data_IF_335718667817
#
_entry.id   IF_335718667817
#
_cell.length_a   1.000
_cell.length_b   1.000
_cell.length_c   1.000
_cell.angle_alpha   90.00
_cell.angle_beta   90.00
_cell.angle_gamma   90.00
#
_symmetry.space_group_name_H-M   'P 1'
#
loop_
_entity.id
_entity.type
_entity.pdbx_description
1 polymer ?
#
# COMPACT_ATOMS: atom_id res chain seq x y z
N UNK A 1 13.44 -0.24 -12.56
CA UNK A 1 12.39 0.44 -12.65
C UNK A 1 11.46 -0.55 -11.49
N UNK A 2 10.65 0.24 -10.51
CA UNK A 2 10.55 -0.22 -9.34
C UNK A 2 8.38 -1.08 -9.54
N UNK A 3 7.68 -0.53 -10.91
CA UNK A 3 6.85 -0.72 -10.78
C UNK A 3 6.92 -1.88 -12.07
N UNK A 4 5.64 -3.18 -11.66
CA UNK A 4 5.89 -4.48 -11.89
C UNK A 4 4.91 -4.36 -13.03
N UNK A 5 4.85 -5.05 -14.26
CA UNK A 5 4.03 -5.41 -15.38
C UNK A 5 2.90 -6.47 -14.68
N UNK A 6 1.59 -6.13 -15.07
CA UNK A 6 0.67 -7.26 -14.40
C UNK A 6 1.03 -8.75 -14.59
N UNK A 7 1.90 -8.95 -15.73
CA UNK A 7 2.21 -10.05 -15.95
C UNK A 7 3.65 -10.57 -14.82
N UNK A 8 4.30 -10.22 -14.34
CA UNK A 8 5.36 -10.14 -13.05
C UNK A 8 4.55 -10.06 -11.42
N UNK A 9 3.65 -9.06 -11.35
CA UNK A 9 2.75 -9.14 -10.84
C UNK A 9 2.52 -10.10 -10.30
N UNK A 10 2.03 -10.61 -11.03
CA UNK A 10 1.36 -12.29 -10.66
C UNK A 10 2.08 -13.12 -10.31
N UNK A 11 2.99 -13.07 -11.25
CA UNK A 11 4.41 -14.12 -11.46
C UNK A 11 4.85 -14.37 -9.91
N UNK A 12 4.78 -12.74 -9.34
CA UNK A 12 5.66 -12.53 -7.80
C UNK A 12 4.78 -12.96 -6.88
N UNK A 13 2.97 -12.77 -7.14
CA UNK A 13 2.05 -13.70 -5.91
C UNK A 13 1.97 -14.70 -5.81
N UNK A 14 2.01 -15.79 -7.36
CA UNK A 14 2.55 -17.19 -7.38
C UNK A 14 3.25 -17.90 -6.84
N UNK A 15 4.05 -16.92 -6.77
CA UNK A 15 5.87 -17.89 -6.24
C UNK A 15 5.55 -17.24 -4.41
N UNK A 16 4.43 -16.68 -3.97
CA UNK A 16 4.28 -16.35 -2.59
C UNK A 16 5.00 -15.36 -1.57
N UNK A 17 5.41 -13.81 -3.01
CA UNK A 17 5.60 -12.64 -2.48
C UNK A 17 4.66 -11.75 -2.57
N UNK A 18 4.15 -11.19 -1.56
CA UNK A 18 3.17 -9.71 -1.92
C UNK A 18 2.76 -8.38 -2.51
N UNK A 19 2.68 -8.14 -3.41
CA UNK A 19 2.63 -6.94 -3.65
C UNK A 19 2.01 -5.81 -3.30
N UNK A 20 2.23 -4.49 -3.17
CA UNK A 20 1.89 -3.76 -2.66
C UNK A 20 1.51 -2.38 -4.08
N UNK A 21 1.08 -1.56 -3.19
CA UNK A 21 1.02 0.11 -3.87
C UNK A 21 0.24 1.32 -3.23
N UNK A 22 1.61 2.36 -3.26
CA UNK A 22 1.32 3.35 -2.39
C UNK A 22 -0.10 4.65 -3.06
N UNK A 23 -1.15 5.39 -2.37
CA UNK A 23 -2.28 5.16 -2.62
C UNK A 23 -2.18 6.71 -2.33
N UNK A 24 -1.76 7.15 -1.73
CA UNK A 24 -0.99 8.70 -1.26
C UNK A 24 -1.44 9.18 -0.04
N UNK A 25 -1.56 10.59 0.61
CA UNK A 25 -2.22 11.01 1.36
C UNK A 25 -3.84 10.95 1.27
N UNK A 26 -4.38 11.04 2.47
CA UNK A 26 -6.01 11.74 3.12
C UNK A 26 -5.93 12.10 4.34
N UNK A 27 -7.48 12.43 4.59
CA UNK A 27 -7.47 13.04 5.92
C UNK A 27 -8.63 12.33 6.55
N UNK A 28 -8.21 11.75 7.89
CA UNK A 28 -8.93 11.04 8.81
C UNK A 28 -9.74 11.47 9.87
N UNK A 29 -10.62 12.27 10.10
CA UNK A 29 -11.23 12.68 11.32
C UNK A 29 -10.18 14.01 11.99
N UNK A 30 -9.72 15.26 10.49
CA UNK A 30 -8.76 16.00 10.55
C UNK A 30 -7.39 15.67 10.92
N UNK A 31 -7.11 14.47 10.86
CA UNK A 31 -6.07 14.02 11.40
C UNK A 31 -5.22 13.62 9.58
N UNK A 32 -3.97 14.36 9.41
CA UNK A 32 -3.33 13.61 8.22
C UNK A 32 -3.13 12.42 8.13
N UNK A 33 -3.35 11.45 7.14
CA UNK A 33 -3.14 10.14 6.42
C UNK A 33 -2.91 9.61 5.84
N UNK A 34 -1.43 8.49 5.47
CA UNK A 34 -1.23 7.94 4.07
C UNK A 34 -1.86 6.30 4.06
N UNK A 35 -2.33 6.47 2.37
CA UNK A 35 -3.09 4.46 2.28
C UNK A 35 -2.03 4.08 1.68
N UNK A 36 -1.98 2.88 1.86
CA UNK A 36 -1.49 1.58 0.65
C UNK A 36 -1.95 0.47 0.54
N UNK A 37 -2.64 -0.24 -0.46
CA UNK A 37 -2.88 -1.65 -0.74
C UNK A 37 -1.90 -2.39 -0.68
N UNK A 38 -2.40 -3.77 -0.33
CA UNK A 38 -1.36 -5.14 -0.06
C UNK A 38 -1.84 -5.58 -0.41
N UNK A 39 -1.91 -6.86 -1.83
CA UNK A 39 -2.08 -8.55 -1.92
C UNK A 39 -0.90 -9.61 -1.46
N UNK A 40 -1.44 -9.89 -0.60
CA UNK A 40 -0.37 -10.88 0.36
C UNK A 40 -1.40 -12.14 0.27
N UNK A 41 -0.03 -13.47 -0.14
CA UNK A 41 -0.80 -14.97 -0.32
C UNK A 41 -0.50 -15.28 0.94
N UNK A 42 -1.17 -15.91 1.35
CA UNK A 42 -1.87 -16.91 2.39
C UNK A 42 -2.56 -18.29 1.90
N UNK A 43 -2.17 -19.35 2.28
CA UNK A 43 -2.86 -20.98 1.81
C UNK A 43 -3.39 -21.16 0.87
N UNK A 44 -2.49 -20.86 -0.34
CA UNK A 44 -3.80 -20.68 -1.54
C UNK A 44 -4.48 -19.80 -2.15
N UNK A 45 -4.40 -18.63 -1.38
CA UNK A 45 -5.23 -17.43 -1.63
C UNK A 45 -4.62 -16.19 -1.71
N UNK A 46 -4.96 -15.19 -2.06
CA UNK A 46 -4.78 -13.76 -1.78
C UNK A 46 -5.58 -13.07 -0.95
N UNK A 47 -4.97 -12.35 0.03
CA UNK A 47 -5.54 -11.37 0.78
C UNK A 47 -5.50 -10.35 0.08
N UNK A 48 -6.43 -9.14 0.12
CA UNK A 48 -6.40 -7.97 -0.50
C UNK A 48 -6.53 -6.90 0.54
N UNK A 49 -5.58 -6.14 1.76
CA UNK A 49 -6.01 -5.55 2.72
C UNK A 49 -5.60 -4.21 1.98
N UNK A 50 -6.66 -3.02 2.76
CA UNK A 50 -5.91 -1.67 2.84
C UNK A 50 -6.01 -1.37 4.60
N UNK A 51 -4.50 -0.59 3.91
CA UNK A 51 -3.94 0.26 5.57
C UNK A 51 -3.94 1.68 5.27
N UNK A 52 -4.85 2.49 6.28
CA UNK A 52 -4.76 3.66 6.49
C UNK A 52 -3.72 4.08 7.76
N UNK A 53 -2.34 4.85 7.85
CA UNK A 53 -1.88 4.96 9.26
C UNK A 53 -1.73 6.73 9.18
N UNK A 54 -0.76 7.04 9.93
CA UNK A 54 -0.49 8.26 10.08
C UNK A 54 0.11 8.98 9.19
N UNK A 55 0.55 9.58 9.15
CA UNK A 55 1.24 10.78 7.74
C UNK A 55 1.65 11.40 8.76
N UNK A 56 3.30 11.09 8.63
CA UNK A 56 4.46 11.68 9.65
C UNK A 56 4.80 12.95 9.14
N UNK A 57 4.59 12.80 7.81
CA UNK A 57 5.32 13.48 6.83
C UNK A 57 7.05 13.88 6.89
N UNK A 58 7.44 12.39 7.09
CA UNK A 58 9.35 11.95 7.39
C UNK A 58 9.44 11.56 6.37
N UNK A 59 10.14 11.83 5.33
CA UNK A 59 10.57 10.98 4.32
C UNK A 59 12.01 10.27 4.45
N UNK A 60 12.66 10.01 5.85
CA UNK A 60 13.31 9.62 6.75
C UNK A 60 12.85 7.91 7.09
N UNK A 61 11.19 7.92 6.81
CA UNK A 61 10.24 6.81 7.72
C UNK A 61 9.84 5.72 6.60
N UNK A 62 9.93 4.74 6.22
CA UNK A 62 9.49 3.70 5.05
C UNK A 62 8.92 2.57 5.49
N UNK A 63 8.87 2.24 6.89
CA UNK A 63 8.55 1.16 7.27
C UNK A 63 6.91 1.47 7.48
N UNK A 64 5.88 1.33 6.27
CA UNK A 64 4.75 2.17 7.00
C UNK A 64 3.53 1.07 7.60
N UNK A 65 4.04 -0.17 8.06
CA UNK A 65 2.85 -1.33 8.39
C UNK A 65 3.46 -0.97 10.13
N UNK A 66 4.36 -0.17 10.57
CA UNK A 66 4.98 -0.10 12.07
C UNK A 66 4.27 1.38 12.55
N UNK A 67 3.62 2.11 11.78
CA UNK A 67 2.73 3.46 11.55
C UNK A 67 1.91 3.11 12.42
N UNK A 68 0.74 3.99 13.31
CA UNK A 68 0.13 3.80 13.85
C UNK A 68 -1.25 4.18 13.26
N UNK A 69 -2.13 3.17 12.96
CA UNK A 69 -3.83 2.93 12.49
C UNK A 69 -4.18 3.62 12.53
N UNK A 70 -4.65 4.47 11.58
CA UNK A 70 -6.08 5.35 11.62
C UNK A 70 -7.16 4.93 11.18
N UNK A 71 -7.48 3.28 10.96
CA UNK A 71 -8.57 3.13 10.54
C UNK A 71 -9.37 2.56 11.82
N UNK A 72 -10.85 3.50 11.91
CA UNK A 72 -11.63 2.69 12.90
C UNK A 72 -12.07 1.30 12.87
N UNK A 73 -11.88 0.52 11.55
CA UNK A 73 -11.95 -0.71 11.60
C UNK A 73 -10.77 -1.69 11.87
N UNK A 74 -9.72 -1.20 11.71
CA UNK A 74 -8.52 -1.99 12.02
C UNK A 74 -8.50 -2.24 13.59
N UNK A 75 -8.99 -1.58 14.68
CA UNK A 75 -9.52 -2.10 16.06
C UNK A 75 -9.36 -3.35 16.17
N UNK A 76 -9.59 -4.55 15.26
CA UNK A 76 -9.91 -6.10 15.07
C UNK A 76 -8.94 -6.78 14.74
N UNK A 77 -7.86 -6.07 14.23
CA UNK A 77 -6.29 -6.27 13.14
C UNK A 77 -5.53 -5.77 13.07
N UNK A 78 -4.87 -5.45 14.31
CA UNK A 78 -3.62 -4.34 14.23
C UNK A 78 -2.37 -4.67 13.60
N UNK A 79 -1.95 -4.12 12.46
CA UNK A 79 -0.71 -4.09 11.84
C UNK A 79 -1.07 -4.92 10.35
N UNK A 80 -2.63 -5.65 9.66
CA UNK A 80 -2.88 -6.45 8.89
C UNK A 80 -3.55 -5.34 7.89
N UNK A 81 -4.04 -4.28 8.10
CA UNK A 81 -4.92 -3.44 7.60
C UNK A 81 -6.59 -4.32 7.39
N UNK A 82 -7.20 -3.22 6.83
CA UNK A 82 -8.31 -3.78 6.62
C UNK A 82 -8.52 -4.19 5.40
N UNK A 83 -9.44 -6.18 5.76
CA UNK A 83 -9.36 -6.55 4.97
C UNK A 83 -10.38 -6.17 3.61
N UNK A 84 -9.78 -6.33 2.57
CA UNK A 84 -11.27 -5.88 1.49
C UNK A 84 -11.68 -7.24 0.64
N UNK A 85 -10.74 -8.12 1.05
CA UNK A 85 -11.74 -9.64 0.41
C UNK A 85 -10.39 -10.48 0.06
N UNK A 86 -10.80 -11.84 -0.33
CA UNK A 86 -9.83 -12.85 -0.32
C UNK A 86 -10.18 -14.07 -1.45
N UNK A 87 -9.33 -14.12 -2.46
CA UNK A 87 -9.87 -14.97 -3.79
C UNK A 87 -8.76 -15.84 -3.90
N UNK A 88 -8.78 -16.92 -4.48
CA UNK A 88 -7.61 -17.96 -5.26
C UNK A 88 -6.97 -17.30 -6.52
N UNK A 89 -7.39 -16.57 -7.28
CA UNK A 89 -6.47 -16.19 -8.30
C UNK A 89 -5.75 -14.63 -7.96
N UNK A 90 -4.50 -14.52 -8.26
CA UNK A 90 -3.98 -13.51 -7.94
C UNK A 90 -3.99 -12.63 -9.00
N UNK A 91 -4.79 -12.72 -10.54
CA UNK A 91 -5.26 -11.66 -11.11
C UNK A 91 -6.72 -11.03 -10.46
N UNK A 92 -7.82 -12.09 -10.15
CA UNK A 92 -9.13 -11.67 -9.53
C UNK A 92 -8.14 -10.53 -8.26
N UNK A 93 -7.82 -10.87 -7.52
CA UNK A 93 -7.42 -10.24 -6.46
C UNK A 93 -6.64 -8.58 -6.99
N UNK A 94 -5.83 -8.60 -7.58
CA UNK A 94 -5.24 -7.06 -8.12
C UNK A 94 -6.51 -6.26 -8.95
N UNK A 95 -7.72 -6.98 -9.65
CA UNK A 95 -9.09 -6.37 -9.88
C UNK A 95 -9.94 -6.17 -8.75
N UNK A 96 -9.54 -6.68 -8.10
CA UNK A 96 -10.58 -6.48 -6.61
C UNK A 96 -9.74 -5.73 -5.97
N UNK A 97 -8.38 -5.31 -5.72
CA UNK A 97 -7.83 -3.99 -5.22
C UNK A 97 -8.20 -2.93 -6.27
N UNK A 98 -7.79 -2.85 -7.31
CA UNK A 98 -8.09 -1.85 -8.74
C UNK A 98 -9.80 -1.29 -8.45
N UNK A 99 -10.52 -2.42 -8.33
CA UNK A 99 -11.62 -1.72 -7.95
C UNK A 99 -12.85 -1.17 -7.27
N UNK A 100 -12.07 -1.32 -5.22
CA UNK A 100 -12.14 -1.11 -4.39
C UNK A 100 -11.17 0.01 -3.56
N UNK A 101 -10.34 0.30 -4.75
CA UNK A 101 -9.56 1.59 -3.82
C UNK A 101 -9.14 2.13 -5.40
N UNK A 102 -8.46 3.48 -5.25
CA UNK A 102 -7.71 4.13 -5.98
C UNK A 102 -6.69 3.06 -6.68
N UNK A 103 -6.25 2.17 -6.73
CA UNK A 103 -5.28 1.50 -6.96
C UNK A 103 -5.38 1.17 -8.88
N UNK A 104 -3.93 1.30 -8.89
CA UNK A 104 -3.92 1.74 -10.57
C UNK A 104 -3.05 0.12 -11.27
N UNK A 105 -3.69 -0.19 -12.20
CA UNK A 105 -2.71 -1.70 -13.38
C UNK A 105 -1.34 -1.21 -13.09
N UNK A 106 -0.63 -0.54 -13.27
CA UNK A 106 0.74 0.23 -13.67
C UNK A 106 1.79 0.79 -12.62
N UNK A 107 0.95 0.56 -11.53
CA UNK A 107 1.59 1.24 -10.46
C UNK A 107 2.19 -0.10 -9.39
N UNK A 108 1.62 -1.35 -9.11
CA UNK A 108 1.96 -2.14 -8.27
C UNK A 108 3.83 -2.66 -8.32
N UNK A 109 4.05 -2.17 -6.90
CA UNK A 109 5.67 -2.50 -6.60
C UNK A 109 5.47 -3.93 -5.69
N UNK A 110 6.99 -4.60 -5.76
CA UNK A 110 7.10 -5.77 -4.61
C UNK A 110 6.86 -5.04 -3.09
N UNK A 111 6.22 -6.19 -2.56
CA UNK A 111 6.29 -6.01 -0.99
C UNK A 111 7.50 -5.49 -0.32
N UNK A 112 7.08 -4.06 0.33
CA UNK A 112 8.21 -3.44 1.21
C UNK A 112 9.05 -2.30 0.56
N UNK A 113 8.12 -2.11 -0.90
CA UNK A 113 8.69 -1.14 -1.93
C UNK A 113 7.50 0.23 -1.63
N UNK A 114 6.47 0.18 -1.32
CA UNK A 114 5.18 1.38 -1.03
C UNK A 114 5.83 2.54 -0.32
N UNK A 115 6.91 2.08 0.90
CA UNK A 115 7.40 2.79 1.94
C UNK A 115 8.60 3.85 0.86
N UNK A 116 9.07 3.61 -0.42
CA UNK A 116 9.84 4.27 -1.34
C UNK A 116 8.85 5.04 -1.41
N UNK A 117 7.84 4.55 -2.24
CA UNK A 117 7.13 5.39 -2.63
C UNK A 117 6.50 6.89 -1.71
N UNK A 118 6.48 6.64 -0.49
CA UNK A 118 6.01 7.60 0.70
C UNK A 118 7.04 8.23 0.51
N UNK A 119 8.33 7.80 1.00
CA UNK A 119 9.17 8.98 1.23
C UNK A 119 9.76 10.07 -0.27
N UNK A 120 9.16 9.35 -1.38
CA UNK A 120 9.03 10.05 -2.37
C UNK A 120 8.07 11.07 -2.29
N UNK A 121 6.88 10.85 -2.22
CA UNK A 121 6.28 11.53 -1.72
C UNK A 121 6.21 12.87 -0.83
N UNK A 122 6.68 12.36 0.65
CA UNK A 122 7.09 13.50 1.31
C UNK A 122 7.76 14.51 1.23
N UNK A 123 8.89 14.02 -0.01
CA UNK A 123 10.32 14.88 -0.73
C UNK A 123 9.14 15.75 -1.74
N UNK A 124 8.05 15.12 -2.56
CA UNK A 124 7.73 16.51 -3.43
C UNK A 124 6.85 17.67 -2.95
N UNK A 125 5.77 16.89 -1.73
CA UNK A 125 4.98 17.88 -0.66
C UNK A 125 6.17 19.29 -0.13
N UNK A 126 7.77 18.87 -0.14
CA UNK A 126 8.40 20.05 0.58
C UNK A 126 9.03 20.78 -0.24
N UNK A 127 8.80 20.52 -1.99
CA UNK A 127 9.44 21.21 -2.77
C UNK A 127 11.03 21.31 -2.83
N UNK A 128 11.62 22.36 -3.81
CA UNK A 128 12.75 22.17 -3.76
C UNK A 128 12.93 23.18 -2.40
N UNK A 129 14.29 22.89 -1.70
CA UNK A 129 14.77 23.61 -0.55
C UNK A 129 14.91 24.81 -1.38
N UNK A 130 14.28 25.97 -1.34
CA UNK A 130 15.06 27.08 -1.61
C UNK A 130 16.42 27.24 -0.95
N UNK A 131 17.66 27.04 -1.49
CA UNK A 131 18.99 26.92 -1.05
C UNK A 131 19.27 29.11 -0.27
N UNK A 132 19.30 28.83 1.18
CA UNK A 132 20.13 30.16 1.54
C UNK A 132 20.91 31.34 0.50
#
# INVERSE_FOLDING_TARGET
>A
MRYLTRQFAIGALRRGNGIEQFLGGVQIEDEPAIRWVEISPMNRQYRVSLHTVQDLDDDRVGDLPNLISLDPAEEEYVGEGRELGVTDDGAEAMSLAERLTDARPDRWVNHAVAGEEYMDYVRSRRGPTQAP
#
